data_IF_293591247382
#
_entry.id   IF_293591247382
#
_cell.length_a   1.000
_cell.length_b   1.000
_cell.length_c   1.000
_cell.angle_alpha   90.00
_cell.angle_beta   90.00
_cell.angle_gamma   90.00
#
_symmetry.space_group_name_H-M   'P 1'
#
loop_
_entity.id
_entity.type
_entity.pdbx_description
1 polymer ?
#
# COMPACT_ATOMS: atom_id res chain seq x y z
N UNK A 1 8.62 12.84 40.51
CA UNK A 1 9.05 13.19 39.31
C UNK A 1 7.55 13.19 38.72
N UNK A 2 7.25 14.45 38.21
CA UNK A 2 5.95 14.24 36.90
C UNK A 2 6.74 13.97 35.58
N UNK A 3 6.08 12.35 35.57
CA UNK A 3 6.49 12.14 34.11
C UNK A 3 5.96 12.94 33.40
N UNK A 4 4.87 14.09 33.20
CA UNK A 4 3.86 14.79 32.11
C UNK A 4 4.55 15.95 31.64
N UNK A 5 6.26 16.27 32.23
CA UNK A 5 6.74 17.63 32.14
C UNK A 5 7.96 17.14 31.01
N UNK A 6 8.29 15.85 30.89
CA UNK A 6 9.48 15.64 29.67
C UNK A 6 8.72 15.09 28.37
N UNK A 7 9.41 15.92 27.43
CA UNK A 7 9.04 15.58 26.20
C UNK A 7 10.24 14.34 26.00
N UNK A 8 9.88 13.27 25.34
CA UNK A 8 10.52 11.99 25.25
C UNK A 8 10.10 11.99 23.33
N UNK A 9 9.97 13.02 22.78
CA UNK A 9 9.84 12.79 21.11
C UNK A 9 11.00 12.98 20.54
N UNK A 10 11.32 12.05 19.42
CA UNK A 10 12.76 12.30 18.73
C UNK A 10 12.31 12.93 17.43
N UNK A 11 12.81 13.10 16.56
CA UNK A 11 13.12 13.98 15.18
C UNK A 11 12.50 15.00 15.37
N UNK A 12 11.90 15.85 16.19
CA UNK A 12 10.81 17.13 16.33
C UNK A 12 9.44 16.91 16.14
N UNK A 13 9.06 15.49 16.66
CA UNK A 13 7.38 15.03 17.26
C UNK A 13 7.12 16.35 18.41
N UNK A 14 5.89 16.68 18.27
CA UNK A 14 5.08 17.90 19.09
C UNK A 14 4.30 17.32 19.65
N UNK A 15 4.83 17.85 21.48
CA UNK A 15 3.47 17.75 22.68
C UNK A 15 2.52 18.26 23.05
N UNK A 16 1.13 17.62 23.05
CA UNK A 16 0.13 18.64 23.16
C UNK A 16 -0.33 17.89 24.78
N UNK A 17 -0.98 18.66 25.78
CA UNK A 17 -1.42 18.19 26.79
C UNK A 17 -2.75 18.19 27.00
N UNK A 18 -2.88 17.50 27.64
CA UNK A 18 -4.55 16.69 28.02
C UNK A 18 -4.67 16.15 29.19
N UNK A 19 -5.99 16.39 30.11
CA UNK A 19 -6.26 15.54 31.38
C UNK A 19 -6.42 14.59 31.49
N UNK A 20 -4.67 14.16 31.51
CA UNK A 20 -4.48 12.44 32.20
C UNK A 20 -4.34 11.54 31.38
N UNK A 21 -3.78 11.78 29.57
CA UNK A 21 -3.12 10.70 29.01
C UNK A 21 -2.61 11.67 27.91
N UNK A 22 -1.51 11.02 27.80
CA UNK A 22 -0.21 11.61 26.39
C UNK A 22 -1.11 11.23 24.48
N UNK A 23 -0.83 12.42 24.07
CA UNK A 23 -0.71 12.27 22.58
C UNK A 23 0.61 12.63 22.16
N UNK A 24 0.79 12.16 21.32
CA UNK A 24 2.24 12.31 20.61
C UNK A 24 1.94 12.38 18.73
N UNK A 25 2.23 13.64 18.43
CA UNK A 25 2.49 14.15 17.18
C UNK A 25 3.66 13.89 16.43
N UNK A 26 3.84 12.56 15.71
CA UNK A 26 5.03 12.77 15.20
C UNK A 26 5.35 13.71 13.91
N UNK A 27 6.42 14.44 13.62
CA UNK A 27 6.80 15.06 12.44
C UNK A 27 6.02 13.92 10.80
N UNK A 28 6.46 14.76 10.33
CA UNK A 28 6.08 13.86 8.75
C UNK A 28 7.49 13.05 8.55
N UNK A 29 7.07 11.97 7.81
CA UNK A 29 8.54 10.47 7.99
C UNK A 29 8.97 10.09 9.29
N UNK A 30 8.27 10.24 10.28
CA UNK A 30 8.53 9.93 11.23
C UNK A 30 7.29 8.71 11.95
N UNK A 31 7.60 8.15 12.98
CA UNK A 31 6.30 6.94 13.96
C UNK A 31 7.04 6.30 14.80
N UNK A 32 6.28 5.42 15.26
CA UNK A 32 6.30 4.81 16.54
C UNK A 32 6.05 6.01 18.03
N UNK A 33 6.13 5.37 19.50
CA UNK A 33 5.66 5.57 20.40
C UNK A 33 6.54 7.07 20.66
N UNK A 34 7.79 7.37 20.26
CA UNK A 34 8.74 8.15 20.37
C UNK A 34 9.10 8.83 19.17
N UNK A 35 8.55 8.86 18.16
CA UNK A 35 8.79 9.53 16.78
C UNK A 35 9.95 9.40 16.37
N UNK A 36 10.74 8.16 16.92
CA UNK A 36 12.53 7.16 17.03
C UNK A 36 12.01 6.83 15.02
N UNK A 37 11.10 5.74 14.87
CA UNK A 37 11.31 5.25 13.51
C UNK A 37 10.63 6.30 12.40
N UNK A 38 11.55 5.87 11.43
CA UNK A 38 11.57 6.71 10.40
C UNK A 38 10.39 5.91 9.23
N UNK A 39 9.15 6.31 8.85
CA UNK A 39 8.36 5.82 7.94
C UNK A 39 9.06 5.52 6.77
N UNK A 40 9.66 4.60 6.30
CA UNK A 40 9.98 4.12 5.41
C UNK A 40 8.66 3.34 4.44
N UNK A 41 8.85 3.22 3.10
CA UNK A 41 7.65 1.93 2.34
C UNK A 41 8.47 0.49 2.72
N UNK A 42 7.44 -0.22 3.81
CA UNK A 42 7.33 -1.44 3.90
C UNK A 42 7.79 -2.61 3.34
N UNK A 43 7.07 -2.50 1.53
CA UNK A 43 6.62 -3.38 0.23
C UNK A 43 8.03 -3.23 -0.44
N UNK A 44 8.81 -2.37 -0.28
CA UNK A 44 10.06 -1.98 -1.05
C UNK A 44 10.91 -3.27 -1.19
N UNK A 45 10.84 -4.06 -2.44
CA UNK A 45 11.40 -4.84 -2.44
C UNK A 45 10.83 -6.64 -2.28
N UNK A 46 9.56 -6.19 -1.53
CA UNK A 46 9.01 -7.49 -1.02
C UNK A 46 9.16 -8.49 -2.03
N UNK A 47 8.67 -9.97 -1.51
CA UNK A 47 8.00 -11.06 -2.02
C UNK A 47 6.05 -10.20 -2.44
N UNK A 48 5.96 -10.60 -3.56
CA UNK A 48 4.85 -10.23 -4.16
C UNK A 48 4.00 -11.06 -4.91
N UNK A 49 2.61 -11.35 -4.70
CA UNK A 49 2.33 -12.86 -5.87
C UNK A 49 0.92 -12.18 -6.08
N UNK A 50 0.39 -12.56 -7.11
CA UNK A 50 -0.87 -11.98 -7.46
C UNK A 50 -2.17 -13.48 -7.80
N UNK A 51 -3.85 -13.09 -8.04
CA UNK A 51 -3.90 -13.98 -8.40
C UNK A 51 -3.62 -14.88 -9.73
N UNK A 52 -3.70 -13.92 -11.37
CA UNK A 52 -3.37 -14.50 -11.83
C UNK A 52 -2.10 -13.25 -12.57
N UNK A 53 -1.64 -13.94 -13.68
CA UNK A 53 -0.34 -12.85 -14.64
C UNK A 53 -0.55 -13.09 -15.69
N UNK A 54 -1.04 -11.79 -16.21
CA UNK A 54 -1.14 -11.64 -17.84
C UNK A 54 0.58 -11.56 -18.02
N UNK A 55 0.51 -12.43 -19.34
CA UNK A 55 1.81 -12.25 -20.07
C UNK A 55 1.48 -12.45 -21.38
N UNK A 56 2.32 -11.11 -22.33
CA UNK A 56 2.51 -11.03 -23.50
C UNK A 56 3.24 -11.53 -24.56
N UNK A 57 2.83 -12.96 -24.96
CA UNK A 57 3.96 -13.58 -25.59
C UNK A 57 4.48 -13.51 -26.58
N UNK A 58 3.81 -12.62 -27.71
CA UNK A 58 4.21 -12.43 -28.64
C UNK A 58 5.25 -11.12 -27.69
N UNK A 59 5.23 -10.32 -27.08
CA UNK A 59 6.92 -9.73 -26.78
C UNK A 59 7.41 -9.68 -25.98
N UNK A 60 7.26 -11.08 -25.42
CA UNK A 60 8.11 -11.32 -24.39
C UNK A 60 7.75 -10.26 -22.68
N UNK A 61 6.78 -10.28 -23.02
CA UNK A 61 6.59 -9.24 -21.68
C UNK A 61 5.57 -10.34 -20.47
N UNK A 62 5.68 -9.76 -19.37
CA UNK A 62 5.42 -10.50 -18.10
C UNK A 62 5.13 -9.57 -17.29
N UNK A 63 4.01 -9.57 -16.90
CA UNK A 63 3.50 -8.60 -15.95
C UNK A 63 3.50 -8.95 -14.42
N UNK A 64 4.69 -8.80 -13.94
CA UNK A 64 4.67 -9.73 -12.34
C UNK A 64 4.44 -9.01 -11.39
N UNK A 65 3.71 -9.43 -10.59
CA UNK A 65 3.44 -8.76 -9.38
C UNK A 65 4.13 -7.94 -8.82
N UNK A 66 5.41 -8.51 -8.53
CA UNK A 66 6.68 -7.56 -8.04
C UNK A 66 7.07 -6.35 -8.19
N UNK A 67 6.39 -5.81 -9.67
CA UNK A 67 6.39 -4.71 -9.97
C UNK A 67 5.86 -3.72 -9.17
N UNK A 68 5.16 -3.58 -8.78
CA UNK A 68 4.42 -3.24 -7.66
C UNK A 68 5.16 -2.64 -6.21
N UNK A 69 6.00 -3.17 -6.50
CA UNK A 69 7.26 -3.19 -4.87
C UNK A 69 8.58 -2.36 -5.09
N UNK A 70 8.61 -2.15 -6.95
CA UNK A 70 9.72 -1.99 -7.14
C UNK A 70 10.74 -0.76 -7.10
N UNK A 71 10.06 0.29 -6.63
CA UNK A 71 9.80 1.80 -6.14
C UNK A 71 10.09 2.14 -7.22
N UNK A 72 9.58 1.41 -8.70
CA UNK A 72 8.89 2.73 -9.67
C UNK A 72 7.78 3.60 -9.63
N UNK A 73 7.75 4.60 -9.13
CA UNK A 73 6.60 5.01 -9.09
C UNK A 73 5.99 5.51 -10.24
N UNK A 74 6.54 5.20 -11.41
CA UNK A 74 5.85 5.47 -12.49
C UNK A 74 4.87 4.67 -13.29
N UNK A 75 4.05 5.46 -13.96
CA UNK A 75 2.36 4.95 -14.27
C UNK A 75 2.32 4.56 -15.67
N UNK A 76 2.81 4.32 -16.72
CA UNK A 76 2.71 3.99 -17.86
C UNK A 76 3.01 2.29 -17.75
N UNK A 77 1.84 1.55 -18.27
CA UNK A 77 1.77 0.38 -18.08
C UNK A 77 3.01 -0.77 -18.79
N UNK A 78 3.34 -0.03 -19.55
CA UNK A 78 4.13 -0.74 -20.75
C UNK A 78 5.82 -0.55 -20.50
N UNK A 79 6.04 1.11 -20.40
CA UNK A 79 7.15 1.47 -20.18
C UNK A 79 7.79 1.40 -18.71
N UNK A 80 7.09 1.55 -17.49
CA UNK A 80 7.70 2.09 -16.22
C UNK A 80 7.05 0.26 -15.77
N UNK A 81 6.62 -0.46 -16.52
CA UNK A 81 5.82 -1.48 -16.04
C UNK A 81 4.81 -1.84 -14.85
N UNK A 82 3.60 -1.72 -14.99
CA UNK A 82 2.65 -2.16 -13.96
C UNK A 82 2.61 -3.66 -13.64
N UNK A 83 1.83 -4.33 -12.48
CA UNK A 83 1.59 -5.31 -12.54
C UNK A 83 -0.04 -5.49 -12.91
N UNK A 84 -0.25 -6.97 -13.56
CA UNK A 84 -1.40 -6.73 -14.39
C UNK A 84 -2.05 -8.57 -14.04
N UNK A 85 -3.06 -8.58 -13.97
CA UNK A 85 -3.77 -9.88 -13.89
C UNK A 85 -4.18 -10.57 -14.99
N UNK A 86 -4.39 -11.52 -15.84
CA UNK A 86 -5.21 -12.06 -16.87
C UNK A 86 -6.46 -11.36 -16.81
N UNK A 87 -6.56 -11.39 -18.41
CA UNK A 87 -8.51 -11.38 -18.74
C UNK A 87 -9.41 -12.61 -18.39
N UNK A 88 -10.42 -12.18 -18.05
CA UNK A 88 -11.86 -13.68 -17.21
C UNK A 88 -10.86 -13.87 -15.62
N UNK A 89 -10.05 -12.80 -14.81
CA UNK A 89 -9.92 -13.16 -13.46
C UNK A 89 -10.99 -12.07 -12.76
N UNK A 90 -12.39 -12.44 -12.82
CA UNK A 90 -12.78 -11.34 -12.17
C UNK A 90 -12.88 -11.48 -10.44
N UNK A 91 -11.99 -11.81 -9.94
CA UNK A 91 -11.82 -11.50 -8.37
C UNK A 91 -10.30 -11.40 -8.36
N UNK A 92 -10.04 -10.94 -8.97
CA UNK A 92 -8.58 -10.40 -8.76
C UNK A 92 -7.83 -10.09 -7.78
N UNK A 93 -6.79 -10.46 -7.30
CA UNK A 93 -5.87 -10.18 -5.90
C UNK A 93 -4.50 -9.46 -6.14
N UNK A 94 -3.58 -8.94 -5.69
CA UNK A 94 -2.19 -8.62 -5.36
C UNK A 94 -2.34 -8.78 -3.51
N UNK A 95 -1.01 -9.13 -3.55
CA UNK A 95 -0.42 -9.31 -2.23
C UNK A 95 1.02 -9.56 -1.96
N UNK A 96 1.52 -8.42 -0.52
CA UNK A 96 2.72 -8.87 -0.56
C UNK A 96 2.85 -9.36 0.86
N UNK A 97 4.47 -10.07 0.97
CA UNK A 97 4.90 -10.33 2.46
C UNK A 97 5.95 -9.54 2.79
N UNK A 98 5.25 -8.79 4.07
CA UNK A 98 6.39 -7.77 4.29
C UNK A 98 7.79 -8.03 5.23
N UNK A 99 7.43 -9.23 4.90
CA UNK A 99 8.73 -10.22 6.01
C UNK A 99 8.94 -10.43 7.44
N UNK A 100 8.09 -9.13 8.10
CA UNK A 100 8.28 -8.95 9.40
C UNK A 100 6.46 -8.30 9.56
N UNK A 101 6.26 -8.52 11.15
CA UNK A 101 5.15 -8.25 11.63
C UNK A 101 5.33 -6.98 11.81
N UNK A 102 4.05 -5.92 11.21
CA UNK A 102 3.63 -4.23 11.37
C UNK A 102 2.55 -4.07 11.62
N UNK A 103 2.59 -2.66 12.37
CA UNK A 103 1.75 -1.93 12.47
C UNK A 103 1.53 -1.01 11.57
N UNK A 104 0.07 -1.71 11.12
CA UNK A 104 0.20 -0.99 9.13
C UNK A 104 -0.87 0.58 9.62
N UNK A 105 -0.27 1.80 8.71
CA UNK A 105 -0.77 3.02 8.81
C UNK A 105 -1.72 3.48 7.79
N UNK A 106 -0.99 3.04 6.78
CA UNK A 106 -1.40 3.58 5.48
C UNK A 106 -0.70 2.35 4.05
N UNK A 107 -2.10 2.47 3.57
CA UNK A 107 -1.45 1.77 2.25
C UNK A 107 -1.59 2.92 0.49
N UNK A 108 -0.53 2.98 0.11
CA UNK A 108 -0.72 3.85 -1.20
C UNK A 108 -0.79 3.14 -2.60
N UNK A 109 -1.68 3.64 -3.06
CA UNK A 109 -1.70 2.95 -4.71
C UNK A 109 -1.25 3.90 -5.58
N UNK A 110 -0.29 3.62 -6.11
CA UNK A 110 -0.29 4.32 -7.83
C UNK A 110 -0.93 3.53 -8.93
N UNK A 111 -1.88 4.32 -9.23
CA UNK A 111 -3.20 3.57 -10.18
C UNK A 111 -2.02 4.24 -11.74
N UNK A 112 -2.65 3.08 -12.83
CA UNK A 112 -2.15 3.22 -13.94
C UNK A 112 -2.32 4.36 -14.84
N UNK A 113 -1.56 5.26 -15.23
CA UNK A 113 -1.60 6.40 -16.12
C UNK A 113 -1.76 6.01 -17.88
N UNK A 114 -2.27 7.03 -18.37
CA UNK A 114 -1.97 6.81 -20.17
C UNK A 114 -0.67 6.10 -20.53
N UNK A 115 -1.07 4.80 -21.62
CA UNK A 115 0.12 4.39 -22.07
C UNK A 115 0.98 5.02 -22.55
N UNK A 116 1.91 4.45 -23.92
CA UNK A 116 2.92 5.19 -24.18
C UNK A 116 1.98 5.29 -25.32
N UNK A 117 0.96 4.54 -26.06
CA UNK A 117 0.41 4.44 -27.04
C UNK A 117 -0.54 5.67 -27.10
N UNK A 118 -0.85 6.43 -26.34
CA UNK A 118 -2.47 7.23 -25.61
C UNK A 118 -3.83 6.49 -25.11
N UNK A 119 -3.43 5.85 -24.76
CA UNK A 119 -4.88 4.67 -24.11
C UNK A 119 -4.66 4.74 -22.71
N UNK A 120 -5.82 5.32 -22.74
CA UNK A 120 -6.36 5.50 -21.07
C UNK A 120 -7.16 4.43 -20.29
N UNK A 121 -6.79 3.12 -19.63
CA UNK A 121 -7.53 2.24 -18.49
C UNK A 121 -7.80 2.79 -16.80
N UNK A 122 -6.76 3.67 -16.94
CA UNK A 122 -6.93 3.78 -15.25
C UNK A 122 -8.60 4.34 -14.63
N UNK A 123 -9.45 3.84 -15.54
CA UNK A 123 -11.01 3.84 -15.02
C UNK A 123 -11.31 2.35 -13.85
N UNK A 124 -10.56 1.49 -14.99
CA UNK A 124 -10.20 -0.35 -14.52
C UNK A 124 -10.14 -0.34 -13.05
N UNK A 125 -9.70 0.77 -11.78
CA UNK A 125 -9.15 0.31 -10.51
C UNK A 125 -10.64 1.27 -10.43
N UNK A 126 -11.40 0.03 -9.44
CA UNK A 126 -12.67 0.36 -8.61
C UNK A 126 -12.57 -0.82 -7.76
N UNK A 127 -14.19 -0.34 -7.16
CA UNK A 127 -14.49 -1.18 -6.13
C UNK A 127 -12.95 -2.10 -5.12
N UNK A 128 -12.27 -1.47 -4.96
CA UNK A 128 -11.10 -2.21 -4.17
C UNK A 128 -11.00 -2.31 -3.19
N UNK A 129 -10.66 -3.49 -2.40
CA UNK A 129 -10.38 -3.51 -0.77
C UNK A 129 -9.08 -3.61 -0.26
N UNK A 130 -8.57 -3.35 0.40
CA UNK A 130 -7.04 -3.39 1.19
C UNK A 130 -7.73 -4.28 2.70
N UNK A 131 -6.79 -5.13 3.15
CA UNK A 131 -7.30 -5.59 4.02
C UNK A 131 -5.68 -6.61 4.42
N UNK A 132 -5.39 -6.78 6.00
CA UNK A 132 -4.35 -7.32 6.62
C UNK A 132 -4.42 -8.08 7.16
N UNK A 133 -3.46 -9.34 7.10
CA UNK A 133 -2.97 -10.29 7.81
C UNK A 133 -1.84 -10.42 8.50
N UNK A 134 -2.10 -11.79 9.33
CA UNK A 134 -0.54 -12.64 10.20
C UNK A 134 -0.20 -13.34 9.43
N UNK A 135 -1.24 -14.14 8.90
CA UNK A 135 -0.54 -14.99 7.90
C UNK A 135 -1.06 -15.17 6.28
N UNK A 136 -0.23 -15.89 5.39
CA UNK A 136 -0.64 -16.05 4.50
C UNK A 136 -2.36 -15.97 3.92
N UNK A 137 -2.48 -17.23 4.45
CA UNK A 137 -4.01 -18.01 4.27
C UNK A 137 -4.82 -17.00 5.01
N UNK A 138 -4.75 -16.07 6.23
CA UNK A 138 -5.61 -15.24 6.46
C UNK A 138 -5.67 -13.72 7.15
N UNK A 139 -5.80 -13.11 5.51
CA UNK A 139 -5.58 -11.82 4.98
C UNK A 139 -6.95 -11.33 5.32
N UNK A 140 -7.70 -10.73 6.00
CA UNK A 140 -9.06 -10.38 6.49
C UNK A 140 -9.36 -9.30 6.98
N UNK A 141 -7.96 -8.78 7.72
CA UNK A 141 -8.85 -7.34 8.41
C UNK A 141 -8.72 -6.62 7.44
N UNK A 142 -10.15 -5.57 8.10
CA UNK A 142 -9.64 -4.39 6.65
C UNK A 142 -9.19 -3.08 7.24
N UNK A 143 -7.89 -2.56 5.96
CA UNK A 143 -7.57 -1.45 6.22
C UNK A 143 -8.27 -0.46 5.78
N UNK A 144 -8.58 -0.43 4.48
CA UNK A 144 -9.69 0.36 3.58
C UNK A 144 -10.13 0.15 2.56
N UNK A 145 -10.70 1.31 1.84
CA UNK A 145 -11.45 0.77 0.36
C UNK A 145 -11.43 2.31 -0.44
N UNK A 146 -11.65 1.81 -1.92
CA UNK A 146 -11.22 2.92 -2.95
C UNK A 146 -12.26 2.04 -3.59
N UNK A 147 -13.75 2.93 -3.81
CA UNK A 147 -14.83 2.52 -4.90
C UNK A 147 -14.24 2.88 -6.07
N UNK A 148 -13.75 3.78 -6.51
CA UNK A 148 -13.23 4.67 -7.62
C UNK A 148 -14.38 5.63 -8.46
N UNK A 149 -14.31 5.35 -9.76
CA UNK A 149 -13.45 5.11 -10.57
C UNK A 149 -12.35 5.59 -10.05
N UNK A 150 -11.18 5.06 -11.02
CA UNK A 150 -9.62 5.53 -11.12
C UNK A 150 -9.78 6.94 -11.77
N UNK A 151 -8.71 7.36 -11.58
CA UNK A 151 -8.17 8.56 -12.63
C UNK A 151 -6.68 8.28 -13.05
N UNK A 152 -6.62 8.74 -14.54
CA UNK A 152 -4.83 8.86 -15.08
C UNK A 152 -4.04 9.11 -13.61
N UNK A 153 -3.14 8.24 -13.50
CA UNK A 153 -1.92 8.05 -12.86
C UNK A 153 -1.97 8.47 -10.84
N UNK A 154 -3.54 8.14 -10.82
CA UNK A 154 -4.35 8.73 -9.61
C UNK A 154 -2.99 7.78 -8.40
N UNK A 155 -2.60 8.86 -7.57
CA UNK A 155 -2.32 8.45 -6.12
C UNK A 155 -3.66 8.32 -5.28
N UNK A 156 -3.97 7.07 -4.98
CA UNK A 156 -4.92 6.69 -4.45
C UNK A 156 -4.53 5.78 -3.17
N UNK A 157 -4.59 7.18 -2.18
CA UNK A 157 -4.81 7.03 -0.65
C UNK A 157 -5.22 6.42 -0.04
N UNK A 158 -5.36 5.25 0.81
CA UNK A 158 -6.19 4.54 1.62
C UNK A 158 -6.11 5.88 2.90
N UNK A 159 -6.69 6.52 2.92
CA UNK A 159 -6.46 7.52 4.11
C UNK A 159 -6.65 6.74 5.58
N UNK A 160 -5.76 6.46 5.98
CA UNK A 160 -5.18 5.93 7.93
C UNK A 160 -6.29 4.88 7.58
N UNK A 161 -5.18 3.59 7.67
CA UNK A 161 -6.00 2.59 8.43
C UNK A 161 -6.43 2.49 9.56
N UNK A 162 -7.85 2.71 9.61
CA UNK A 162 -8.34 3.45 10.72
C UNK A 162 -7.96 2.72 12.08
N UNK A 163 -7.55 1.46 12.79
CA UNK A 163 -7.71 0.17 13.20
C UNK A 163 -6.22 0.19 13.43
N UNK A 164 -5.42 0.91 12.56
CA UNK A 164 -3.50 0.35 12.59
C UNK A 164 -3.40 -0.93 12.33
N UNK A 165 -4.13 -2.44 11.84
CA UNK A 165 -4.20 -3.35 12.04
C UNK A 165 -2.64 -4.08 11.99
N UNK A 166 -2.70 -5.04 13.18
CA UNK A 166 -0.94 -5.61 12.84
C UNK A 166 -1.24 -6.61 11.91
N UNK A 167 0.07 -6.84 10.90
CA UNK A 167 -0.04 -7.78 9.86
C UNK A 167 1.36 -7.61 9.62
N UNK A 168 1.49 -9.29 8.60
CA UNK A 168 2.76 -9.31 8.25
C UNK A 168 2.09 -9.10 6.45
N UNK A 169 1.06 -9.64 5.78
CA UNK A 169 0.57 -9.54 5.23
C UNK A 169 -0.24 -8.35 4.55
N UNK A 170 -0.32 -7.68 3.31
CA UNK A 170 -1.14 -6.71 2.67
C UNK A 170 -1.63 -7.16 1.59
N UNK A 171 -3.25 -7.42 1.29
CA UNK A 171 -3.72 -7.93 0.39
C UNK A 171 -4.73 -6.52 -0.32
N UNK A 172 -4.21 -6.51 -1.71
CA UNK A 172 -5.22 -5.61 -2.27
C UNK A 172 -6.54 -6.67 -3.48
N UNK A 173 -7.19 -6.24 -3.70
CA UNK A 173 -8.53 -7.11 -4.05
C UNK A 173 -9.38 -6.20 -4.79
N UNK A 174 -10.34 -6.69 -5.70
CA UNK A 174 -11.28 -6.31 -5.96
C UNK A 174 -12.21 -6.98 -6.86
N UNK A 175 -13.68 -6.80 -7.11
CA UNK A 175 -14.52 -7.92 -7.42
C UNK A 175 -15.07 -7.64 -9.04
N UNK A 176 -14.18 -6.63 -9.64
CA UNK A 176 -14.12 -6.52 -11.50
C UNK A 176 -13.06 -7.25 -11.67
N UNK A 177 -13.28 -7.40 -12.90
CA UNK A 177 -12.03 -7.99 -14.10
C UNK A 177 -11.12 -6.93 -13.69
N UNK A 178 -9.74 -7.31 -14.26
CA UNK A 178 -8.17 -6.84 -14.23
C UNK A 178 -8.07 -6.21 -12.91
N UNK A 179 -6.88 -6.01 -12.51
CA UNK A 179 -5.97 -5.32 -11.36
C UNK A 179 -4.62 -5.53 -11.50
N UNK A 180 -4.49 -3.55 -12.07
CA UNK A 180 -3.39 -3.33 -12.31
C UNK A 180 -3.11 -2.14 -11.53
N UNK A 181 -1.21 -2.63 -10.57
CA UNK A 181 -0.97 -1.30 -9.43
C UNK A 181 0.42 -1.29 -10.30
N UNK A 182 0.47 -0.08 -10.19
CA UNK A 182 1.93 0.25 -10.61
C UNK A 182 3.10 0.86 -9.97
N UNK A 183 2.66 0.97 -8.60
CA UNK A 183 3.27 0.48 -7.26
C UNK A 183 2.24 0.87 -6.37
N UNK A 184 2.39 -0.05 -4.94
CA UNK A 184 2.01 -0.36 -3.41
C UNK A 184 3.34 -0.05 -3.12
N UNK A 185 2.90 1.11 -2.26
CA UNK A 185 3.77 1.96 -0.90
C UNK A 185 2.90 1.33 0.43
N UNK A 186 3.30 0.54 1.04
CA UNK A 186 2.98 0.01 2.67
C UNK A 186 4.13 0.97 3.40
N UNK A 187 3.08 1.68 4.69
CA UNK A 187 3.63 2.39 5.77
C UNK A 187 3.20 1.83 7.11
N UNK A 188 3.91 1.96 8.08
CA UNK A 188 3.96 1.18 9.56
C UNK A 188 5.09 1.33 10.16
N UNK A 189 4.93 0.63 11.28
CA UNK A 189 6.27 0.87 12.12
C UNK A 189 6.39 -0.45 12.86
N UNK A 190 7.42 -0.80 13.30
CA UNK A 190 7.38 -1.73 13.86
C UNK A 190 6.25 -2.48 15.56
N UNK A 191 5.60 -3.51 15.24
CA UNK A 191 4.80 -3.82 15.95
C UNK A 191 5.10 -4.37 17.67
#
# INVERSE_FOLDING_TARGET
MNQCLYNPCQNGGTFTQNDGCFTWTCKDGYAGTLCNEAVSNLALRKPAKQSTTFTWVEAGLTYSAKFAVDGNNGTDHAVDKCTHTQSGDTHPWWLVDLQAVYSIKAVRIFNRGMDKWGVDTSDRLRDVTVTVGLTESDVNTPCGVFAGPGTLSQLVVDVDCSSVPKGRFVKISKTTEYLTLCEVEVFGYSA
#
